data_IF_497613055397
#
_entry.id   IF_497613055397
#
_cell.length_a   1.000
_cell.length_b   1.000
_cell.length_c   1.000
_cell.angle_alpha   90.00
_cell.angle_beta   90.00
_cell.angle_gamma   90.00
#
_symmetry.space_group_name_H-M   'P 1'
#
loop_
_entity.id
_entity.type
_entity.pdbx_description
1 polymer ?
#
# COMPACT_ATOMS: atom_id res chain seq x y z
N UNK A 1 -17.81 -9.60 -26.36
CA UNK A 1 -15.81 -8.93 -26.37
C UNK A 1 -15.98 -9.39 -27.57
N UNK A 2 -14.97 -8.72 -28.57
CA UNK A 2 -14.69 -8.54 -29.55
C UNK A 2 -13.13 -9.41 -29.70
N UNK A 3 -12.81 -9.97 -28.81
CA UNK A 3 -11.82 -10.77 -28.75
C UNK A 3 -11.94 -12.19 -27.99
N UNK A 4 -13.52 -12.22 -27.71
CA UNK A 4 -14.18 -13.76 -27.63
C UNK A 4 -14.14 -13.61 -25.75
N UNK A 5 -14.57 -14.47 -25.60
CA UNK A 5 -15.12 -14.91 -23.74
C UNK A 5 -13.97 -15.19 -22.94
N UNK A 6 -13.83 -14.39 -21.72
CA UNK A 6 -12.40 -14.86 -21.22
C UNK A 6 -11.59 -13.57 -21.39
N UNK A 7 -11.18 -13.09 -22.36
CA UNK A 7 -10.06 -11.68 -22.60
C UNK A 7 -10.22 -10.55 -20.86
N UNK A 8 -8.98 -10.14 -21.06
CA UNK A 8 -9.31 -9.50 -19.71
C UNK A 8 -8.13 -8.24 -20.15
N UNK A 9 -8.26 -7.10 -19.60
CA UNK A 9 -7.80 -5.73 -20.23
C UNK A 9 -7.71 -5.04 -18.54
N UNK A 10 -7.26 -4.26 -17.97
CA UNK A 10 -7.54 -3.27 -16.51
C UNK A 10 -8.00 -1.93 -16.95
N UNK A 11 -9.13 -2.21 -16.47
CA UNK A 11 -9.80 -1.00 -16.24
C UNK A 11 -9.90 -0.03 -14.71
N UNK A 12 -9.76 1.44 -15.07
CA UNK A 12 -9.39 2.22 -13.79
C UNK A 12 -10.98 2.95 -14.07
N UNK A 13 -12.11 2.78 -13.15
CA UNK A 13 -13.10 3.69 -13.06
C UNK A 13 -13.52 4.26 -11.60
N UNK A 14 -14.23 5.12 -11.92
CA UNK A 14 -14.39 6.38 -11.27
C UNK A 14 -16.16 5.55 -10.05
N UNK A 15 -16.47 5.98 -9.43
CA UNK A 15 -17.45 5.60 -8.66
C UNK A 15 -18.77 5.64 -9.55
N UNK A 16 -18.74 6.62 -10.46
CA UNK A 16 -19.90 6.82 -10.82
C UNK A 16 -19.53 6.04 -12.37
N UNK A 17 -18.51 5.26 -12.20
CA UNK A 17 -18.33 3.42 -13.65
C UNK A 17 -17.36 4.77 -14.56
N UNK A 18 -17.72 5.71 -15.01
CA UNK A 18 -16.51 6.58 -15.94
C UNK A 18 -15.25 6.09 -15.77
N UNK A 19 -14.39 6.53 -16.44
CA UNK A 19 -13.27 6.06 -16.90
C UNK A 19 -12.22 6.96 -16.00
N UNK A 20 -11.23 6.87 -15.27
CA UNK A 20 -10.41 7.71 -14.74
C UNK A 20 -9.68 8.44 -15.03
N UNK A 21 -9.11 9.67 -14.97
CA UNK A 21 -7.92 10.65 -15.33
C UNK A 21 -7.62 11.17 -14.37
N UNK A 22 -6.39 11.76 -14.04
CA UNK A 22 -5.99 12.75 -12.63
C UNK A 22 -4.52 12.06 -12.03
N UNK A 23 -3.87 12.85 -11.88
CA UNK A 23 -2.70 12.99 -11.37
C UNK A 23 -1.67 13.07 -12.24
N UNK A 24 -1.87 13.29 -13.84
CA UNK A 24 -1.38 13.39 -14.74
C UNK A 24 -1.33 12.32 -15.67
N UNK A 25 -2.33 11.15 -15.18
CA UNK A 25 -2.51 9.84 -16.17
C UNK A 25 -4.35 10.20 -16.95
N UNK A 26 -4.22 9.30 -17.62
CA UNK A 26 -5.30 9.30 -18.67
C UNK A 26 -5.96 8.00 -18.79
N UNK A 27 -6.61 7.29 -18.13
CA UNK A 27 -7.30 5.72 -18.29
C UNK A 27 -8.58 5.90 -19.08
N UNK A 28 -8.98 7.28 -19.57
CA UNK A 28 -10.54 7.13 -20.47
C UNK A 28 -9.69 6.55 -21.88
N UNK A 29 -8.26 6.70 -22.09
CA UNK A 29 -8.11 5.44 -23.30
C UNK A 29 -6.77 4.31 -22.68
N UNK A 30 -8.07 2.83 -22.49
CA UNK A 30 -7.31 2.10 -21.92
C UNK A 30 -5.61 1.33 -22.95
N UNK A 31 -4.70 0.34 -21.91
CA UNK A 31 -4.09 -0.22 -22.79
C UNK A 31 -4.56 -0.82 -23.92
N UNK A 32 -3.47 -0.85 -24.99
CA UNK A 32 -3.46 -1.52 -26.20
C UNK A 32 -3.25 -2.79 -25.68
N UNK A 33 -3.92 -4.25 -26.24
CA UNK A 33 -3.17 -6.11 -26.23
C UNK A 33 -2.16 -5.91 -26.59
N UNK A 34 -1.41 -6.47 -26.64
CA UNK A 34 0.22 -7.25 -27.01
C UNK A 34 -0.75 -8.12 -27.97
N UNK A 35 0.03 -8.66 -29.32
CA UNK A 35 -0.56 -9.76 -30.37
C UNK A 35 -0.28 -11.46 -28.98
N UNK A 36 -1.27 -11.59 -28.71
CA UNK A 36 -1.16 -13.06 -28.03
C UNK A 36 -2.18 -13.00 -26.72
N UNK A 37 -2.96 -12.05 -26.68
CA UNK A 37 -3.27 -11.74 -25.39
C UNK A 37 -4.18 -12.02 -25.68
N UNK A 38 -5.06 -12.89 -26.69
CA UNK A 38 -6.33 -13.69 -26.41
C UNK A 38 -6.32 -15.12 -25.27
N UNK A 39 -7.30 -15.78 -24.59
CA UNK A 39 -6.94 -16.69 -24.21
C UNK A 39 -6.40 -18.10 -25.00
N UNK A 40 -5.71 -18.90 -24.05
CA UNK A 40 -5.36 -19.75 -24.40
C UNK A 40 -6.26 -21.12 -24.61
N UNK A 41 -7.52 -21.11 -24.13
CA UNK A 41 -8.40 -22.09 -24.55
C UNK A 41 -9.56 -20.80 -23.53
N UNK A 42 -10.53 -21.50 -24.58
CA UNK A 42 -12.12 -21.16 -23.95
C UNK A 42 -13.07 -22.70 -23.64
N UNK A 43 -12.29 -23.76 -23.98
CA UNK A 43 -13.04 -25.21 -23.39
C UNK A 43 -12.84 -24.98 -22.05
N UNK A 44 -13.85 -25.14 -21.13
CA UNK A 44 -12.82 -25.87 -19.61
C UNK A 44 -13.31 -27.45 -19.18
N UNK A 45 -13.21 -28.22 -20.54
CA UNK A 45 -12.91 -29.58 -20.18
C UNK A 45 -11.30 -29.71 -20.63
N UNK A 46 -10.76 -28.61 -21.30
CA UNK A 46 -9.19 -28.57 -21.46
C UNK A 46 -8.67 -27.20 -20.02
N UNK A 47 -9.47 -26.83 -19.82
CA UNK A 47 -8.96 -25.44 -18.63
C UNK A 47 -9.90 -25.41 -17.34
N UNK A 48 -8.97 -24.90 -16.17
CA UNK A 48 -10.37 -24.66 -14.93
C UNK A 48 -11.09 -23.37 -15.08
N UNK A 49 -12.00 -22.84 -14.41
CA UNK A 49 -12.50 -21.56 -14.00
C UNK A 49 -11.78 -21.26 -13.15
N UNK A 50 -11.49 -20.04 -13.49
CA UNK A 50 -10.84 -19.12 -12.40
C UNK A 50 -11.29 -17.75 -12.12
N UNK A 51 -11.60 -17.18 -11.03
CA UNK A 51 -11.63 -16.08 -11.13
C UNK A 51 -11.04 -14.88 -10.61
N UNK A 52 -10.63 -14.05 -11.63
CA UNK A 52 -9.36 -13.42 -11.51
C UNK A 52 -9.35 -12.21 -10.85
N UNK A 53 -8.65 -11.38 -10.13
CA UNK A 53 -8.88 -10.82 -9.18
C UNK A 53 -7.88 -9.63 -9.73
N UNK A 54 -7.64 -8.33 -9.75
CA UNK A 54 -6.41 -7.60 -10.03
C UNK A 54 -6.53 -7.33 -8.05
N UNK A 55 -5.14 -7.02 -8.75
CA UNK A 55 -4.00 -6.63 -7.52
C UNK A 55 -3.25 -5.39 -7.49
N UNK A 56 -3.51 -4.00 -6.53
CA UNK A 56 -3.05 -2.97 -6.64
C UNK A 56 -2.28 -2.85 -5.54
N UNK A 57 -0.70 -2.31 -5.83
CA UNK A 57 0.43 -2.51 -4.80
C UNK A 57 1.70 -1.31 -5.69
N UNK A 58 2.54 -0.87 -4.70
CA UNK A 58 3.33 0.37 -5.33
C UNK A 58 4.55 -1.21 -5.03
N UNK A 59 4.84 -1.40 -6.88
CA UNK A 59 6.19 -2.15 -6.43
C UNK A 59 7.56 -1.89 -6.57
N UNK A 60 7.70 -0.26 -6.85
CA UNK A 60 8.91 0.23 -7.35
C UNK A 60 9.26 1.33 -6.28
N UNK A 61 8.15 1.59 -5.23
CA UNK A 61 8.62 2.20 -4.10
C UNK A 61 8.54 3.87 -4.67
N UNK A 62 7.88 4.29 -5.63
CA UNK A 62 7.39 5.61 -6.47
C UNK A 62 6.47 6.25 -5.55
N UNK A 63 5.64 5.47 -4.92
CA UNK A 63 4.68 6.01 -4.41
C UNK A 63 3.55 5.90 -4.80
N UNK A 64 3.80 5.35 -6.15
CA UNK A 64 2.16 5.11 -7.18
C UNK A 64 2.03 3.34 -7.20
N UNK A 65 0.80 2.96 -7.64
CA UNK A 65 0.82 1.49 -7.48
C UNK A 65 0.45 0.81 -8.79
N UNK A 66 1.24 0.22 -9.31
CA UNK A 66 0.63 -1.07 -10.45
C UNK A 66 -0.33 -1.36 -10.14
N UNK A 67 -1.11 -2.15 -11.10
CA UNK A 67 -2.47 -2.76 -11.23
C UNK A 67 -1.47 -4.16 -12.10
N UNK A 68 -1.56 -5.36 -11.09
CA UNK A 68 -1.54 -6.73 -11.37
C UNK A 68 -2.53 -7.58 -11.66
N UNK A 69 -2.80 -8.58 -12.70
CA UNK A 69 -3.66 -9.30 -12.63
C UNK A 69 -3.51 -10.63 -13.33
N UNK A 70 -3.80 -12.06 -13.44
CA UNK A 70 -3.30 -12.96 -14.09
C UNK A 70 -4.42 -13.23 -15.52
N UNK A 71 -3.82 -13.51 -16.27
CA UNK A 71 -5.23 -13.30 -17.77
C UNK A 71 -5.06 -14.84 -18.10
N UNK A 72 -6.16 -15.57 -19.07
CA UNK A 72 -6.36 -16.78 -19.91
C UNK A 72 -5.36 -16.52 -20.64
N UNK A 73 -4.69 -15.76 -21.55
CA UNK A 73 -3.84 -15.75 -22.17
C UNK A 73 -2.14 -16.63 -21.59
N UNK A 74 -2.53 -17.11 -20.21
CA UNK A 74 -1.20 -17.54 -19.68
C UNK A 74 -0.48 -16.96 -19.04
N UNK A 75 -0.22 -15.41 -19.06
CA UNK A 75 0.41 -14.46 -17.90
C UNK A 75 -0.18 -14.10 -16.39
N UNK A 76 0.88 -13.32 -16.23
CA UNK A 76 0.13 -12.74 -14.94
C UNK A 76 1.00 -11.21 -15.39
N UNK A 77 0.01 -10.51 -15.89
CA UNK A 77 0.06 -8.96 -16.45
C UNK A 77 1.18 -7.88 -15.19
N UNK A 78 1.41 -6.83 -14.83
CA UNK A 78 1.67 -5.98 -14.51
C UNK A 78 1.48 -4.51 -15.00
N UNK A 79 1.10 -3.64 -14.63
CA UNK A 79 1.05 -2.44 -15.31
C UNK A 79 1.35 -1.53 -14.60
N UNK A 80 1.82 -0.20 -14.99
CA UNK A 80 2.07 1.18 -14.53
C UNK A 80 1.13 1.88 -15.33
N UNK A 81 0.67 3.20 -14.15
CA UNK A 81 -0.21 4.29 -14.14
C UNK A 81 -0.18 4.82 -15.86
N UNK A 82 1.03 4.55 -16.67
CA UNK A 82 1.46 5.03 -17.99
C UNK A 82 0.70 4.44 -18.79
N UNK A 83 -0.03 2.52 -18.39
CA UNK A 83 -0.35 1.58 -19.50
C UNK A 83 0.67 1.42 -20.13
N UNK A 84 2.00 1.37 -19.78
CA UNK A 84 2.46 -0.15 -20.22
C UNK A 84 3.46 -1.13 -19.22
N UNK A 85 3.80 -1.99 -19.44
CA UNK A 85 4.06 -2.81 -18.62
C UNK A 85 5.59 -3.04 -18.58
N UNK A 86 6.48 -2.73 -17.66
CA UNK A 86 8.12 -2.34 -17.40
C UNK A 86 8.98 -3.97 -17.08
N UNK A 87 9.92 -3.64 -17.79
CA UNK A 87 11.11 -4.84 -17.42
C UNK A 87 10.08 -5.78 -18.21
N UNK A 88 10.66 -7.20 -17.77
CA UNK A 88 9.77 -8.80 -18.14
C UNK A 88 8.77 -8.99 -17.63
N UNK A 89 7.51 -8.06 -17.94
CA UNK A 89 6.40 -8.10 -17.65
C UNK A 89 5.56 -7.61 -19.07
N UNK A 90 4.69 -8.81 -19.51
CA UNK A 90 3.86 -9.43 -18.77
C UNK A 90 4.53 -10.90 -18.28
N UNK A 91 4.93 -11.45 -17.28
CA UNK A 91 5.40 -12.47 -17.10
C UNK A 91 4.26 -13.83 -17.61
N UNK A 92 5.32 -14.29 -18.50
CA UNK A 92 4.52 -15.91 -19.52
C UNK A 92 4.79 -17.00 -18.28
N UNK A 93 3.68 -17.39 -18.09
CA UNK A 93 3.78 -18.78 -16.56
C UNK A 93 4.48 -19.68 -17.54
N UNK A 94 5.75 -20.28 -16.93
CA UNK A 94 6.39 -21.23 -17.62
C UNK A 94 5.83 -22.94 -17.17
N UNK A 95 5.94 -23.91 -18.13
CA UNK A 95 5.87 -25.30 -18.02
C UNK A 95 5.18 -25.88 -19.83
N UNK A 96 4.66 -27.19 -19.70
CA UNK A 96 4.43 -27.83 -20.48
C UNK A 96 3.14 -27.41 -20.15
N UNK A 97 2.01 -27.62 -21.63
CA UNK A 97 1.08 -27.07 -21.78
C UNK A 97 0.82 -25.93 -21.18
N UNK A 98 -1.13 -25.52 -21.42
CA UNK A 98 -1.72 -24.67 -20.77
C UNK A 98 -0.51 -24.12 -19.77
N UNK A 99 -0.47 -23.23 -19.12
CA UNK A 99 -0.53 -22.48 -17.83
C UNK A 99 -1.13 -21.52 -17.65
N UNK A 100 -1.08 -20.93 -16.09
CA UNK A 100 -1.89 -19.89 -16.02
C UNK A 100 -1.57 -19.66 -14.50
N UNK A 101 -1.80 -18.43 -13.83
CA UNK A 101 -1.09 -17.93 -12.67
C UNK A 101 -2.52 -17.28 -11.75
N UNK A 102 -2.46 -17.83 -10.25
CA UNK A 102 -3.47 -17.23 -9.07
C UNK A 102 -3.37 -16.05 -9.39
N UNK A 103 -4.32 -15.74 -8.33
CA UNK A 103 -4.35 -14.19 -7.60
C UNK A 103 -2.50 -14.04 -7.31
N UNK A 104 -1.54 -13.01 -7.18
CA UNK A 104 -0.91 -12.77 -6.40
C UNK A 104 -0.87 -12.19 -5.57
N UNK A 105 0.35 -12.32 -4.76
CA UNK A 105 0.19 -11.39 -3.15
C UNK A 105 1.58 -10.58 -3.58
N UNK A 106 1.68 -9.91 -2.72
CA UNK A 106 2.83 -8.61 -3.12
C UNK A 106 2.96 -8.56 -1.68
N UNK A 107 4.25 -8.52 -1.81
CA UNK A 107 5.19 -8.23 -0.46
C UNK A 107 6.43 -8.07 -0.81
N UNK A 108 7.25 -7.03 -0.11
CA UNK A 108 8.43 -6.77 0.07
C UNK A 108 9.27 -7.07 1.18
N UNK A 109 10.02 -8.71 0.38
CA UNK A 109 10.42 -9.66 1.12
C UNK A 109 11.44 -9.21 2.56
N UNK A 110 12.42 -8.34 1.63
CA UNK A 110 13.71 -7.40 2.18
C UNK A 110 13.40 -6.13 2.83
N UNK A 111 12.12 -5.58 2.86
CA UNK A 111 11.96 -4.40 3.64
C UNK A 111 13.53 -3.65 4.19
N UNK A 112 14.49 -4.00 4.95
CA UNK A 112 15.49 -3.34 4.85
C UNK A 112 16.28 -2.99 3.54
N UNK A 113 15.63 -3.21 2.37
CA UNK A 113 16.45 -3.34 1.18
C UNK A 113 16.31 -1.61 0.45
N UNK A 114 15.77 -1.77 -1.00
CA UNK A 114 15.57 -1.07 -1.61
C UNK A 114 14.09 -0.41 -2.06
N UNK A 115 13.35 -0.89 -1.38
CA UNK A 115 11.41 -0.46 -1.24
C UNK A 115 10.87 -0.99 -2.55
N UNK A 116 11.71 -1.83 -3.44
CA UNK A 116 10.67 -2.85 -3.97
C UNK A 116 10.34 -3.77 -3.72
N UNK A 117 8.99 -4.08 -4.49
CA UNK A 117 8.27 -5.56 -3.58
C UNK A 117 7.96 -6.84 -4.59
N UNK A 118 8.34 -7.77 -4.14
CA UNK A 118 8.07 -9.15 -4.76
C UNK A 118 6.58 -9.69 -5.52
N UNK A 119 6.66 -10.34 -6.20
CA UNK A 119 5.58 -10.99 -6.96
C UNK A 119 5.25 -12.29 -6.37
N UNK A 120 4.46 -12.87 -5.84
CA UNK A 120 4.41 -13.98 -5.10
C UNK A 120 3.05 -15.03 -5.73
N UNK A 121 2.72 -15.66 -6.73
CA UNK A 121 1.67 -16.49 -7.16
C UNK A 121 2.05 -18.16 -7.30
N UNK A 122 0.43 -18.65 -7.28
CA UNK A 122 0.79 -19.99 -7.94
C UNK A 122 0.18 -20.48 -9.33
N UNK A 123 0.66 -21.10 -9.62
CA UNK A 123 0.65 -21.87 -10.57
C UNK A 123 -0.39 -23.43 -11.13
N UNK A 124 -1.14 -23.36 -12.21
CA UNK A 124 -1.93 -24.55 -12.66
C UNK A 124 -1.73 -24.99 -13.80
N UNK A 125 -1.77 -26.20 -14.26
CA UNK A 125 -1.65 -26.49 -15.63
C UNK A 125 -3.41 -26.78 -16.25
N UNK A 126 -3.75 -26.95 -17.21
CA UNK A 126 -4.32 -27.41 -18.03
C UNK A 126 -4.81 -28.58 -17.32
N UNK A 127 -6.27 -29.12 -17.26
CA UNK A 127 -6.82 -30.51 -17.05
C UNK A 127 -5.86 -31.13 -17.43
N UNK A 128 -5.43 -32.74 -16.67
CA UNK A 128 -5.11 -33.51 -16.80
C UNK A 128 -3.70 -33.59 -17.26
N UNK A 129 -3.26 -34.69 -17.46
CA UNK A 129 -1.57 -35.24 -17.71
C UNK A 129 -0.79 -35.07 -17.30
N UNK A 130 -0.57 -35.38 -16.33
CA UNK A 130 0.30 -35.69 -15.12
C UNK A 130 1.29 -34.50 -15.20
N UNK A 131 0.22 -33.46 -14.46
CA UNK A 131 1.22 -31.77 -14.57
C UNK A 131 0.82 -30.93 -13.40
N UNK A 132 1.92 -30.60 -12.75
CA UNK A 132 2.36 -30.21 -11.71
C UNK A 132 2.45 -28.84 -11.70
N UNK A 133 1.58 -27.89 -11.11
CA UNK A 133 1.64 -26.00 -11.31
C UNK A 133 3.10 -26.00 -10.15
N UNK A 134 3.25 -24.44 -10.02
CA UNK A 134 4.59 -24.41 -9.29
C UNK A 134 4.33 -22.67 -8.14
N UNK A 135 4.92 -23.12 -6.84
CA UNK A 135 5.09 -21.43 -6.61
C UNK A 135 6.03 -20.77 -7.22
N UNK A 136 5.33 -19.12 -7.67
CA UNK A 136 6.77 -18.42 -8.13
C UNK A 136 6.88 -16.97 -7.22
N UNK A 137 7.93 -16.91 -7.12
CA UNK A 137 8.78 -15.35 -6.91
C UNK A 137 9.19 -14.63 -7.37
N UNK A 138 8.68 -13.46 -7.87
CA UNK A 138 9.16 -12.84 -8.87
C UNK A 138 10.04 -11.47 -8.47
N UNK A 139 11.14 -10.48 -8.55
CA UNK A 139 11.12 -9.16 -8.87
C UNK A 139 10.35 -8.35 -8.95
N UNK A 140 10.38 -7.15 -8.70
CA UNK A 140 9.44 -6.00 -9.14
C UNK A 140 9.22 -5.68 -10.73
N UNK A 141 10.51 -5.95 -11.27
CA UNK A 141 10.29 -5.56 -13.27
C UNK A 141 9.77 -7.64 -13.54
N UNK A 142 9.49 -8.37 -12.76
CA UNK A 142 9.31 -9.48 -13.47
C UNK A 142 10.07 -10.60 -13.69
N UNK A 143 11.27 -10.41 -13.14
CA UNK A 143 12.03 -11.47 -13.53
C UNK A 143 11.88 -12.59 -12.22
N UNK A 144 12.25 -14.06 -12.44
CA UNK A 144 11.89 -14.95 -11.63
C UNK A 144 13.13 -14.85 -10.53
N UNK A 145 12.90 -14.51 -9.79
CA UNK A 145 13.87 -15.25 -8.66
C UNK A 145 13.89 -16.32 -7.78
N UNK A 146 12.41 -17.16 -7.71
CA UNK A 146 12.35 -18.69 -7.43
C UNK A 146 11.40 -19.09 -8.02
N UNK A 147 11.55 -20.20 -8.10
CA UNK A 147 10.43 -21.31 -8.94
C UNK A 147 10.51 -22.68 -8.24
N UNK A 148 9.30 -23.14 -7.47
CA UNK A 148 9.49 -24.70 -7.50
C UNK A 148 8.26 -25.72 -7.55
N UNK A 149 8.08 -26.54 -7.85
CA UNK A 149 6.74 -27.69 -7.62
C UNK A 149 5.98 -27.78 -6.66
N UNK A 150 4.57 -27.68 -6.66
CA UNK A 150 4.14 -27.70 -5.88
C UNK A 150 4.00 -29.58 -5.43
N UNK A 151 3.57 -30.08 -4.06
CA UNK A 151 4.16 -30.80 -4.06
C UNK A 151 3.03 -32.20 -5.08
N UNK A 152 3.50 -33.34 -5.56
CA UNK A 152 3.12 -34.34 -5.95
C UNK A 152 1.12 -34.22 -5.69
N UNK A 153 0.24 -34.61 -6.61
CA UNK A 153 -0.98 -35.01 -6.55
C UNK A 153 -1.10 -36.43 -5.11
N UNK A 154 -2.31 -36.18 -4.25
CA UNK A 154 -2.34 -37.64 -3.76
C UNK A 154 -2.99 -38.66 -4.68
N UNK A 155 -4.28 -38.57 -4.61
CA UNK A 155 -5.37 -39.29 -5.38
C UNK A 155 -6.28 -38.86 -6.69
N UNK A 156 -4.81 -37.88 -7.56
CA UNK A 156 -5.54 -37.04 -8.85
C UNK A 156 -4.39 -36.98 -10.31
N UNK A 157 -4.72 -36.71 -11.12
CA UNK A 157 -3.43 -37.05 -12.22
C UNK A 157 -2.55 -35.56 -12.55
N UNK A 158 -3.25 -35.19 -11.80
CA UNK A 158 -2.89 -33.39 -11.86
C UNK A 158 -2.78 -32.66 -10.35
N UNK A 159 -1.48 -31.28 -10.45
CA UNK A 159 -2.06 -30.81 -8.91
C UNK A 159 -1.73 -29.32 -9.50
N UNK A 160 -1.93 -28.28 -8.83
CA UNK A 160 -2.14 -26.83 -9.01
C UNK A 160 -2.67 -26.04 -7.57
N UNK A 161 -2.82 -24.91 -7.97
CA UNK A 161 -3.19 -24.24 -7.13
C UNK A 161 -3.49 -22.72 -8.10
N UNK A 162 -5.23 -22.80 -7.72
CA UNK A 162 -5.98 -21.66 -8.22
C UNK A 162 -6.18 -20.08 -7.65
N UNK A 163 -6.14 -20.51 -6.26
CA UNK A 163 -6.41 -19.30 -4.97
C UNK A 163 -5.04 -18.37 -4.69
N UNK A 164 -5.45 -17.28 -4.76
CA UNK A 164 -4.25 -17.00 -4.43
C UNK A 164 -3.13 -17.40 -2.87
N UNK A 165 -2.24 -16.92 -2.90
CA UNK A 165 -1.18 -17.49 -1.76
C UNK A 165 -1.77 -16.60 -0.43
N UNK A 166 -1.23 -17.37 0.90
CA UNK A 166 -1.90 -16.08 1.92
C UNK A 166 -0.18 -16.24 2.76
N UNK A 167 0.30 -15.25 2.80
CA UNK A 167 1.44 -14.57 3.87
C UNK A 167 1.04 -14.61 4.94
N UNK A 168 1.67 -15.45 6.16
CA UNK A 168 1.43 -14.91 7.67
C UNK A 168 2.72 -15.42 8.39
N UNK A 169 2.75 -15.46 9.43
CA UNK A 169 3.16 -16.02 10.61
C UNK A 169 2.64 -17.31 11.17
N UNK A 170 2.94 -18.37 11.19
CA UNK A 170 2.24 -19.43 11.75
C UNK A 170 2.85 -20.37 12.33
N UNK A 171 4.36 -20.17 12.74
CA UNK A 171 5.32 -21.01 13.41
C UNK A 171 5.90 -20.23 14.66
N UNK A 172 5.61 -19.15 14.60
CA UNK A 172 5.76 -18.12 15.53
C UNK A 172 7.31 -17.53 16.13
N UNK A 173 8.04 -18.06 14.51
CA UNK A 173 9.41 -17.47 14.21
C UNK A 173 9.48 -16.08 13.94
N UNK A 174 10.42 -15.46 13.61
CA UNK A 174 10.63 -14.06 13.17
C UNK A 174 10.17 -14.16 11.41
N UNK A 175 10.11 -15.07 10.68
CA UNK A 175 10.16 -15.18 9.47
C UNK A 175 8.64 -15.39 9.13
N UNK A 176 8.22 -15.52 7.92
CA UNK A 176 7.00 -15.23 7.58
C UNK A 176 6.75 -16.56 6.64
N UNK A 177 5.64 -17.29 6.33
CA UNK A 177 5.32 -18.46 5.73
C UNK A 177 4.21 -18.05 4.48
N UNK A 178 4.25 -18.92 3.67
CA UNK A 178 2.94 -18.82 2.81
C UNK A 178 2.35 -20.38 2.85
N UNK A 179 1.09 -19.96 3.00
CA UNK A 179 -0.02 -21.17 2.97
C UNK A 179 -0.80 -21.02 1.80
N UNK A 180 -0.61 -22.00 1.70
CA UNK A 180 -1.40 -22.38 -0.20
C UNK A 180 -1.96 -23.18 -0.38
N UNK A 181 -3.84 -23.34 -0.83
CA UNK A 181 -4.80 -24.16 -0.76
C UNK A 181 -4.36 -25.38 -2.45
N UNK A 182 -3.83 -26.38 -2.21
CA UNK A 182 -3.35 -27.09 -3.99
C UNK A 182 -4.80 -27.86 -4.24
N UNK A 183 -5.05 -28.15 -5.15
CA UNK A 183 -6.10 -28.71 -5.54
C UNK A 183 -6.10 -30.32 -5.13
N UNK A 184 -4.78 -30.96 -5.28
CA UNK A 184 -4.65 -32.32 -5.28
C UNK A 184 -3.86 -32.52 -3.56
N UNK A 185 -3.57 -31.97 -2.95
CA UNK A 185 -2.44 -32.55 -2.20
C UNK A 185 -2.83 -31.85 -0.61
N UNK A 186 -3.85 -31.16 -0.67
CA UNK A 186 -4.63 -29.95 0.24
C UNK A 186 -3.74 -28.87 0.56
N UNK A 187 -3.74 -28.66 1.76
CA UNK A 187 -2.99 -27.00 2.59
C UNK A 187 -1.90 -27.32 2.47
N UNK A 188 -0.63 -26.42 2.20
CA UNK A 188 0.87 -26.85 1.89
C UNK A 188 1.01 -25.11 2.77
N UNK A 189 2.49 -25.58 3.63
CA UNK A 189 3.01 -24.35 4.10
C UNK A 189 4.62 -24.30 3.26
N UNK A 190 4.80 -23.28 3.30
CA UNK A 190 6.54 -22.71 3.12
C UNK A 190 6.95 -21.66 3.30
N UNK A 191 8.05 -21.66 4.44
CA UNK A 191 8.58 -20.92 4.95
C UNK A 191 9.59 -20.07 4.35
N UNK A 192 9.56 -18.96 4.70
CA UNK A 192 10.51 -17.81 3.67
C UNK A 192 11.83 -17.23 4.52
N UNK A 193 12.81 -17.97 4.45
CA UNK A 193 13.61 -17.49 5.37
C UNK A 193 14.50 -16.08 5.33
N UNK A 194 14.98 -14.92 6.33
CA UNK A 194 15.32 -13.39 5.96
C UNK A 194 14.02 -12.91 6.19
N UNK A 195 12.70 -13.19 6.12
CA UNK A 195 11.61 -12.67 5.77
C UNK A 195 10.89 -11.51 7.10
N UNK A 196 11.79 -11.76 8.05
CA UNK A 196 11.62 -11.36 9.46
C UNK A 196 11.13 -9.72 9.32
N UNK A 197 11.63 -8.93 8.20
CA UNK A 197 10.75 -7.23 8.75
C UNK A 197 9.89 -7.04 7.21
N UNK A 198 9.42 -8.07 6.49
CA UNK A 198 8.79 -8.03 5.27
C UNK A 198 7.57 -7.35 5.44
N UNK A 199 7.66 -6.06 4.57
CA UNK A 199 6.55 -5.52 4.11
C UNK A 199 5.38 -5.73 3.63
N UNK A 200 3.95 -6.13 3.69
CA UNK A 200 3.10 -7.14 3.18
C UNK A 200 2.27 -5.61 2.46
N UNK A 201 1.99 -5.66 1.20
CA UNK A 201 1.51 -4.51 0.24
C UNK A 201 0.13 -4.99 -0.02
N UNK A 202 0.06 -6.49 -0.12
CA UNK A 202 -1.35 -7.36 -0.49
C UNK A 202 -0.91 -8.84 -0.33
N UNK A 203 -1.38 -9.24 1.38
CA UNK A 203 -0.58 -10.45 1.54
C UNK A 203 -1.90 -12.13 1.37
N UNK A 204 -2.89 -11.52 0.59
CA UNK A 204 -3.96 -12.53 0.81
C UNK A 204 -5.15 -12.36 -0.50
N UNK A 205 -5.56 -13.28 -0.40
CA UNK A 205 -6.64 -13.13 -1.86
C UNK A 205 -7.75 -11.95 -1.36
N UNK A 206 -7.67 -11.12 -2.38
CA UNK A 206 -8.23 -9.72 -2.26
C UNK A 206 -8.07 -8.79 -1.07
N UNK A 207 -6.98 -9.20 -0.93
CA UNK A 207 -5.84 -7.97 -0.30
C UNK A 207 -5.85 -7.93 1.00
N UNK A 208 -6.96 -8.40 1.77
CA UNK A 208 -7.12 -9.06 3.54
C UNK A 208 -8.11 -9.85 3.72
N UNK A 209 -8.04 -10.35 4.99
CA UNK A 209 -9.25 -11.54 5.52
C UNK A 209 -10.24 -11.62 5.03
N UNK A 210 -10.94 -10.19 5.04
CA UNK A 210 -12.29 -9.90 4.78
C UNK A 210 -12.69 -9.80 3.49
N UNK A 211 -11.36 -10.00 2.66
CA UNK A 211 -11.77 -9.95 0.96
C UNK A 211 -12.44 -8.65 0.41
N UNK A 212 -12.49 -7.78 0.77
CA UNK A 212 -12.73 -6.54 0.40
C UNK A 212 -12.03 -5.92 -0.37
N UNK A 213 -11.16 -6.06 -1.93
CA UNK A 213 -10.62 -5.70 -2.78
C UNK A 213 -10.12 -4.53 -2.19
N UNK A 214 -10.07 -4.11 -0.97
CA UNK A 214 -9.12 -2.57 -0.88
C UNK A 214 -7.27 -2.92 -1.04
N UNK A 215 -7.11 -2.24 -1.34
CA UNK A 215 -5.39 -2.12 -1.12
C UNK A 215 -5.07 -1.72 0.38
N UNK A 216 -4.46 -2.70 1.01
CA UNK A 216 -3.94 -1.84 2.22
C UNK A 216 -3.67 -0.63 2.77
N UNK A 217 -4.54 0.43 2.93
CA UNK A 217 -4.31 1.68 2.73
C UNK A 217 -3.10 1.33 3.73
N UNK A 218 -1.85 1.94 3.23
CA UNK A 218 -0.47 2.03 3.61
C UNK A 218 -0.22 2.81 5.11
N UNK A 219 -0.07 1.26 6.02
CA UNK A 219 0.03 1.43 7.52
C UNK A 219 0.25 2.60 8.16
N UNK A 220 0.14 3.91 8.33
CA UNK A 220 0.61 4.99 9.11
C UNK A 220 -0.12 5.65 9.60
N UNK A 221 -0.01 7.06 9.54
CA UNK A 221 -0.89 7.85 10.21
C UNK A 221 -0.69 9.25 9.72
N UNK A 222 -1.83 9.97 10.72
CA UNK A 222 -2.06 11.42 10.03
C UNK A 222 -1.56 11.78 11.34
N UNK A 223 -0.93 13.17 10.98
CA UNK A 223 -0.74 14.37 12.31
C UNK A 223 -1.32 15.72 11.93
N UNK A 224 -2.50 16.08 13.04
CA UNK A 224 -3.02 17.52 12.95
C UNK A 224 -3.33 18.03 14.31
N UNK A 225 -3.51 19.21 13.77
CA UNK A 225 -2.93 20.65 15.26
C UNK A 225 -4.60 20.86 15.16
N UNK A 226 -5.36 20.76 16.93
CA UNK A 226 -6.84 21.22 16.81
C UNK A 226 -6.47 22.74 18.00
N UNK A 227 -6.50 23.48 17.84
CA UNK A 227 -6.67 24.43 16.67
C UNK A 227 -5.37 24.23 16.05
N UNK A 228 -4.97 25.00 14.39
CA UNK A 228 -3.74 24.81 13.61
C UNK A 228 -3.43 26.52 13.87
N UNK A 229 -4.12 27.39 14.57
CA UNK A 229 -3.70 29.25 14.84
C UNK A 229 -3.82 29.26 16.20
N UNK A 230 -3.32 30.27 16.66
CA UNK A 230 -3.80 31.01 17.92
C UNK A 230 -3.11 32.43 18.24
N UNK A 231 -3.90 33.17 18.90
CA UNK A 231 -3.67 34.58 19.38
C UNK A 231 -3.43 34.82 20.78
N UNK A 232 -2.36 35.35 21.36
CA UNK A 232 -1.85 35.25 22.82
C UNK A 232 -1.46 36.78 22.96
N UNK A 233 -2.23 37.50 24.01
CA UNK A 233 -1.05 38.87 24.82
C UNK A 233 0.18 38.33 24.90
N UNK A 234 1.45 38.87 24.63
CA UNK A 234 2.56 38.93 25.28
C UNK A 234 3.12 38.92 26.96
N UNK A 235 4.14 37.42 27.10
CA UNK A 235 4.38 36.55 28.20
C UNK A 235 3.16 35.57 28.48
N UNK A 236 2.42 35.66 27.88
CA UNK A 236 1.15 34.60 27.78
C UNK A 236 1.01 32.91 27.65
N UNK A 237 0.28 32.03 27.84
CA UNK A 237 0.49 30.73 27.09
C UNK A 237 -0.60 30.31 26.88
N UNK A 238 -1.09 29.28 25.94
CA UNK A 238 -2.12 28.84 24.87
C UNK A 238 -1.80 27.36 24.86
N UNK A 239 -2.67 26.46 24.41
CA UNK A 239 -2.71 24.91 24.27
C UNK A 239 -2.83 24.81 23.13
N UNK A 240 -2.43 23.70 22.14
CA UNK A 240 -3.31 23.32 20.86
C UNK A 240 -3.02 21.26 21.24
N UNK A 241 -4.02 20.64 20.78
CA UNK A 241 -4.29 19.54 20.87
C UNK A 241 -4.00 19.01 19.68
N UNK A 242 -2.62 18.17 19.50
CA UNK A 242 -1.97 17.38 18.65
C UNK A 242 -2.60 15.92 18.44
N UNK A 243 -3.72 15.70 17.38
CA UNK A 243 -4.28 14.56 16.89
C UNK A 243 -3.56 13.53 16.40
N UNK A 244 -2.88 12.26 16.76
CA UNK A 244 -2.29 11.18 15.74
C UNK A 244 -3.53 10.14 15.27
N UNK A 245 -3.99 10.34 14.17
CA UNK A 245 -4.87 8.85 13.84
C UNK A 245 -4.23 7.78 13.14
N UNK A 246 -4.93 6.56 13.35
CA UNK A 246 -3.95 5.43 12.59
C UNK A 246 -4.53 5.76 11.07
N UNK A 247 -4.00 5.00 10.05
CA UNK A 247 -4.02 4.58 8.89
C UNK A 247 -4.24 3.35 8.52
N UNK A 248 -5.24 2.54 8.28
CA UNK A 248 -4.90 0.92 7.99
C UNK A 248 -4.87 0.39 9.78
N UNK A 249 -4.42 -0.72 9.42
CA UNK A 249 -3.87 -1.42 10.63
C UNK A 249 -2.84 -0.82 11.61
N UNK A 250 -1.59 0.73 11.34
CA UNK A 250 -0.92 0.60 12.03
C UNK A 250 -0.77 1.03 13.99
N UNK A 251 -0.20 0.64 14.23
CA UNK A 251 -0.38 0.47 15.65
C UNK A 251 1.17 0.89 16.00
N UNK A 252 2.36 0.91 15.59
CA UNK A 252 3.61 1.23 16.34
C UNK A 252 3.52 2.92 16.72
N UNK A 253 4.27 3.01 17.93
CA UNK A 253 4.18 4.26 18.99
C UNK A 253 4.72 5.05 17.35
N UNK A 254 4.62 6.00 18.18
CA UNK A 254 4.91 7.53 17.12
C UNK A 254 5.89 7.84 17.91
N UNK A 255 6.95 9.31 17.59
CA UNK A 255 7.69 9.93 17.90
C UNK A 255 7.88 11.35 17.72
N UNK A 256 7.48 12.43 18.77
CA UNK A 256 6.86 13.87 18.29
C UNK A 256 8.15 15.06 18.78
N UNK A 257 8.63 15.32 17.70
CA UNK A 257 9.63 16.32 18.04
C UNK A 257 9.13 17.69 17.15
N UNK A 258 9.29 18.84 18.09
CA UNK A 258 8.79 20.14 18.29
C UNK A 258 10.23 20.86 18.00
N UNK A 259 9.73 21.64 17.07
CA UNK A 259 11.61 22.60 16.83
C UNK A 259 10.37 24.24 17.38
N UNK A 260 11.00 24.74 18.31
CA UNK A 260 11.20 26.06 18.64
C UNK A 260 12.15 26.91 17.91
N UNK A 261 11.39 28.06 16.75
CA UNK A 261 11.38 28.74 15.47
C UNK A 261 12.53 29.78 16.10
N UNK A 262 13.19 30.14 15.57
CA UNK A 262 13.91 31.34 15.81
C UNK A 262 13.17 32.34 15.52
N UNK A 263 13.07 33.45 16.55
CA UNK A 263 14.18 33.63 17.57
C UNK A 263 13.40 33.20 18.86
N UNK A 264 14.41 32.42 19.71
CA UNK A 264 13.43 31.22 20.48
C UNK A 264 13.11 32.14 21.47
N UNK A 265 11.83 33.04 21.44
CA UNK A 265 11.10 33.26 22.68
C UNK A 265 9.43 32.51 23.11
N UNK A 266 9.97 30.95 22.67
CA UNK A 266 8.95 30.63 23.07
C UNK A 266 9.55 29.43 24.41
N UNK A 267 8.49 28.82 25.49
CA UNK A 267 8.81 27.77 25.70
C UNK A 267 7.74 26.90 25.13
N UNK A 268 7.96 26.06 24.89
CA UNK A 268 7.03 24.77 24.17
C UNK A 268 7.38 23.26 25.08
N UNK A 269 6.06 22.51 25.48
CA UNK A 269 6.29 21.85 26.43
C UNK A 269 5.10 20.65 25.87
N UNK A 270 5.03 19.52 25.53
CA UNK A 270 4.15 18.85 25.19
C UNK A 270 3.81 17.69 26.38
N UNK A 271 2.77 17.41 26.38
CA UNK A 271 2.25 16.45 28.14
C UNK A 271 3.29 15.21 27.88
N UNK A 272 3.66 14.47 26.41
CA UNK A 272 4.43 13.21 26.27
C UNK A 272 5.14 13.57 24.84
N UNK A 273 5.94 13.40 24.40
CA UNK A 273 6.70 12.97 23.14
C UNK A 273 6.53 11.07 22.71
N UNK A 274 6.17 10.85 22.99
CA UNK A 274 5.94 9.27 22.35
C UNK A 274 4.73 9.02 22.59
N UNK A 275 3.77 8.21 21.86
CA UNK A 275 2.32 7.53 22.16
C UNK A 275 1.82 6.80 20.77
N UNK A 276 0.84 5.91 21.07
CA UNK A 276 0.37 4.79 20.27
C UNK A 276 -0.60 5.58 19.45
N UNK A 277 -1.19 5.80 17.87
CA UNK A 277 -1.89 5.99 17.47
C UNK A 277 -3.10 4.94 17.37
N UNK A 278 -4.50 5.14 17.83
CA UNK A 278 -4.79 6.51 17.72
C UNK A 278 -4.38 7.16 19.13
N UNK A 279 -4.35 8.28 18.89
CA UNK A 279 -3.58 9.23 20.49
C UNK A 279 -3.87 10.73 20.07
N UNK A 280 -3.32 11.21 21.54
CA UNK A 280 -3.58 12.66 21.31
C UNK A 280 -2.41 13.01 22.46
N UNK A 281 -1.91 14.07 22.01
CA UNK A 281 -0.80 15.03 23.09
C UNK A 281 -1.21 16.54 23.05
N UNK A 282 -1.15 16.99 24.26
CA UNK A 282 -1.17 18.28 24.29
C UNK A 282 -0.24 19.38 24.69
N UNK A 283 0.02 19.98 23.39
CA UNK A 283 1.38 20.99 23.36
C UNK A 283 0.84 22.52 24.08
N UNK A 284 1.66 22.60 24.91
CA UNK A 284 1.63 23.70 25.44
C UNK A 284 2.86 24.71 25.42
N UNK A 285 2.71 25.98 24.99
CA UNK A 285 2.89 26.95 24.04
C UNK A 285 3.53 28.52 25.29
N UNK A 286 4.26 29.07 25.66
CA UNK A 286 4.13 29.91 26.73
C UNK A 286 5.08 30.71 25.71
N UNK A 287 4.96 32.26 25.62
CA UNK A 287 5.83 33.45 25.04
C UNK A 287 6.54 34.13 26.16
N UNK A 288 7.70 34.43 25.88
CA UNK A 288 8.71 35.12 26.69
C UNK A 288 8.97 35.96 26.82
N UNK A 289 8.45 36.77 25.85
CA UNK A 289 8.49 38.76 25.85
C UNK A 289 7.71 38.80 27.20
N UNK A 290 8.66 40.07 27.73
CA UNK A 290 7.90 41.03 28.62
C UNK A 290 6.39 41.35 28.60
N UNK A 291 5.43 41.07 29.77
CA UNK A 291 3.87 41.68 29.56
C UNK A 291 3.90 42.78 29.18
N UNK A 292 2.89 43.25 28.51
CA UNK A 292 2.82 44.75 27.86
C UNK A 292 2.33 44.93 26.08
N UNK A 293 3.04 45.99 25.64
CA UNK A 293 2.39 46.09 24.49
C UNK A 293 3.76 45.54 23.74
N UNK A 294 3.64 44.81 22.74
CA UNK A 294 4.39 44.14 21.50
C UNK A 294 4.01 44.70 20.34
N UNK A 295 4.68 45.75 19.88
CA UNK A 295 4.41 46.26 18.17
C UNK A 295 6.20 46.26 17.35
N UNK A 296 6.39 45.71 16.56
CA UNK A 296 5.28 44.64 15.59
C UNK A 296 4.79 43.51 16.38
N UNK A 297 3.72 43.14 16.74
CA UNK A 297 3.54 41.53 16.80
C UNK A 297 4.28 40.33 16.56
N UNK A 298 4.19 39.61 17.07
CA UNK A 298 5.69 38.39 16.73
C UNK A 298 4.18 37.20 16.50
N UNK A 299 4.72 36.82 15.17
CA UNK A 299 3.88 35.68 14.32
C UNK A 299 5.33 34.57 14.28
N UNK A 300 5.06 33.18 14.60
CA UNK A 300 5.45 32.15 15.10
C UNK A 300 5.22 31.05 13.76
N UNK A 301 5.64 30.33 12.92
CA UNK A 301 5.00 29.06 12.64
C UNK A 301 6.13 27.66 12.90
N UNK A 302 5.28 27.26 13.99
CA UNK A 302 6.22 25.74 14.69
C UNK A 302 5.53 24.48 13.74
N UNK A 303 7.26 24.14 13.55
CA UNK A 303 6.56 22.85 12.74
C UNK A 303 6.81 21.55 14.17
N UNK A 304 5.99 20.81 13.99
CA UNK A 304 5.98 19.94 14.67
C UNK A 304 5.89 18.26 13.64
N UNK A 305 6.59 18.04 13.98
CA UNK A 305 6.80 16.23 13.26
C UNK A 305 6.80 15.07 13.83
N UNK A 306 6.11 14.03 13.92
CA UNK A 306 5.97 12.90 14.22
C UNK A 306 6.37 11.92 13.38
N UNK A 307 7.56 10.78 13.98
CA UNK A 307 7.84 9.73 13.24
C UNK A 307 7.58 8.68 13.78
N UNK A 308 7.40 7.45 13.51
CA UNK A 308 7.50 6.07 13.84
C UNK A 308 7.03 4.97 12.70
N UNK A 309 7.50 3.72 12.95
CA UNK A 309 6.93 2.88 12.10
C UNK A 309 7.28 2.78 10.79
N UNK A 310 8.49 3.55 10.36
CA UNK A 310 9.26 3.93 8.96
C UNK A 310 8.40 5.34 8.77
N UNK A 311 7.34 5.52 9.36
CA UNK A 311 7.03 6.94 8.25
C UNK A 311 6.82 8.35 8.95
N UNK A 312 7.06 9.46 8.35
CA UNK A 312 6.80 10.69 9.01
C UNK A 312 6.25 11.65 8.88
N UNK A 313 5.76 12.32 9.91
CA UNK A 313 4.49 13.31 8.92
C UNK A 313 4.70 15.08 9.79
N UNK A 314 5.11 15.86 9.40
CA UNK A 314 5.13 17.09 9.63
C UNK A 314 3.95 17.87 9.21
N UNK A 315 3.56 18.79 10.55
CA UNK A 315 2.53 20.23 10.19
C UNK A 315 3.39 20.82 10.89
N UNK A 316 2.78 22.43 10.62
CA UNK A 316 2.82 24.07 11.25
C UNK A 316 1.51 23.97 11.92
N UNK A 317 2.14 24.65 13.34
CA UNK A 317 1.31 25.17 14.33
C UNK A 317 1.39 26.84 15.04
N UNK A 318 0.55 27.57 14.31
CA UNK A 318 0.56 29.07 13.92
C UNK A 318 0.37 29.68 15.43
N UNK A 319 1.57 30.60 15.67
CA UNK A 319 0.86 31.37 17.18
C UNK A 319 1.58 32.95 16.65
N UNK A 320 0.40 33.53 17.03
CA UNK A 320 0.32 35.28 16.92
C UNK A 320 0.69 35.49 18.38
N UNK A 321 1.66 36.61 18.33
CA UNK A 321 1.78 37.19 19.81
C UNK A 321 1.77 38.59 20.01
N UNK A 322 0.68 39.30 20.52
CA UNK A 322 0.75 40.51 20.43
C UNK A 322 0.06 41.34 19.20
N UNK A 323 -0.35 40.49 18.73
CA UNK A 323 -1.50 40.88 17.69
C UNK A 323 -2.63 42.53 17.31
N UNK A 324 -2.53 43.13 16.45
CA UNK A 324 -3.82 44.22 16.66
C UNK A 324 -4.59 43.29 15.61
N UNK A 325 -5.90 43.74 16.43
CA UNK A 325 -6.76 43.60 15.65
C UNK A 325 -7.92 44.32 15.04
N UNK A 326 -7.64 45.28 13.83
CA UNK A 326 -7.68 45.66 12.97
C UNK A 326 -9.01 45.57 12.71
N UNK A 327 -10.32 45.88 12.95
CA UNK A 327 -11.76 45.88 12.14
C UNK A 327 -11.96 46.77 11.45
N UNK A 328 -11.93 46.34 9.98
CA UNK A 328 -12.16 47.04 8.89
C UNK A 328 -13.83 47.99 9.05
N UNK A 329 -13.87 49.11 8.77
CA UNK A 329 -15.67 49.39 8.55
C UNK A 329 -16.20 48.43 7.37
N UNK A 330 -17.13 48.21 7.73
CA UNK A 330 -18.07 47.39 6.95
C UNK A 330 -19.10 48.34 6.06
N UNK A 331 -18.28 48.32 4.84
CA UNK A 331 -18.98 49.06 3.33
C UNK A 331 -20.67 48.56 3.26
N UNK A 332 -21.23 49.36 4.53
CA UNK A 332 -22.77 48.71 3.71
C UNK A 332 -22.77 49.49 2.65
N UNK A 333 -23.42 48.99 1.46
CA UNK A 333 -24.20 49.93 0.63
C UNK A 333 -25.50 50.24 0.38
#
# INVERSE_FOLDING_TARGET
DPDGDMYHLPWILKLDRTRWSGSGFDWTVIPAAEPGSGPLSQDYNVIQNSVTNAVVADLDGDGRKEILYPSYDGRLHAYWLDKTEHGSWPYKVPGSGYRFASEPIVVDLDNAGDGHAEVIFTSWPQNGGNRIGQLHILDYLGNPLFAINLPAPRDDDWNGSLGAPTIANIDSDADMELVIGTVSSGVVAYDLPGSANARILWGTGRGSFKRTGLSPVDESFTLNAIPSSRVIEPGSGTTYLLKVQSSGLFTKPVTLNITNPAPAFLNISPTSSTFSPPGQVTLTITDLHPPGQLIPGAWYAIPATASGGGFTRTITVNLLVGGTRTYLPLVLK
#
